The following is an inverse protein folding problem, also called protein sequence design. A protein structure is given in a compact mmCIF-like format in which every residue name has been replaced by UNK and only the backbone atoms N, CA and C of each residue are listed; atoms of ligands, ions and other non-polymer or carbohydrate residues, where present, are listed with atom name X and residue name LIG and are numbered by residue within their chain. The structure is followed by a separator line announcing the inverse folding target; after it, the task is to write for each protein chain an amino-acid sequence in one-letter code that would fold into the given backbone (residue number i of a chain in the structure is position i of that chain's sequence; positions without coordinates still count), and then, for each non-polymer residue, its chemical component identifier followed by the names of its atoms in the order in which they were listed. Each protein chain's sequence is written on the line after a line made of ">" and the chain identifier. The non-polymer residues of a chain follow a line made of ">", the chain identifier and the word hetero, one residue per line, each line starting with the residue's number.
data_IF_516029660065
#
_entry.id   IF_516029660065
#
_cell.length_a   1.000
_cell.length_b   1.000
_cell.length_c   1.000
_cell.angle_alpha   90.00
_cell.angle_beta   90.00
_cell.angle_gamma   90.00
#
_symmetry.space_group_name_H-M   'P 1'
#
loop_
_entity.id
_entity.type
_entity.pdbx_description
1 polymer ?
#
# COMPACT_ATOMS: atom_id res chain seq x y z
N UNK A 1 -44.39 -9.94 -5.43
CA UNK A 1 -43.96 -11.96 -6.03
C UNK A 1 -43.14 -11.41 -7.49
N UNK A 2 -41.92 -11.90 -7.95
CA UNK A 2 -41.59 -12.18 -9.05
C UNK A 2 -39.77 -12.99 -9.05
N UNK A 3 -40.81 -13.76 -9.27
CA UNK A 3 -39.14 -14.86 -9.24
C UNK A 3 -38.43 -14.84 -10.84
N UNK A 4 -37.19 -15.21 -10.63
CA UNK A 4 -36.20 -15.34 -11.80
C UNK A 4 -35.03 -16.28 -10.60
N UNK A 5 -34.90 -17.60 -10.81
CA UNK A 5 -34.02 -18.08 -10.87
C UNK A 5 -33.17 -18.52 -12.03
N UNK A 6 -31.86 -18.76 -12.14
CA UNK A 6 -31.33 -19.63 -13.21
C UNK A 6 -30.47 -19.56 -12.70
N UNK A 7 -29.70 -20.61 -12.59
CA UNK A 7 -28.26 -21.35 -12.10
C UNK A 7 -27.53 -21.28 -13.05
N UNK A 8 -26.19 -21.00 -12.59
CA UNK A 8 -25.25 -21.56 -14.04
C UNK A 8 -23.63 -21.26 -13.09
N UNK A 9 -23.25 -23.03 -12.71
CA UNK A 9 -22.05 -23.09 -12.37
C UNK A 9 -21.10 -22.79 -13.42
N UNK A 10 -20.10 -22.15 -13.16
CA UNK A 10 -18.99 -22.32 -14.69
C UNK A 10 -17.34 -22.41 -13.26
N UNK A 11 -17.23 -23.35 -13.35
CA UNK A 11 -15.18 -23.81 -12.44
C UNK A 11 -14.60 -23.63 -14.21
N UNK A 12 -13.83 -23.01 -14.07
CA UNK A 12 -12.75 -22.41 -15.13
C UNK A 12 -11.40 -23.00 -14.46
N UNK A 13 -11.27 -24.28 -14.14
CA UNK A 13 -9.91 -24.96 -13.68
C UNK A 13 -8.56 -25.13 -15.13
N UNK A 14 -7.03 -24.83 -14.27
CA UNK A 14 -6.36 -25.05 -15.41
C UNK A 14 -5.98 -24.11 -16.15
N UNK A 15 -4.66 -23.09 -16.04
CA UNK A 15 -3.38 -24.07 -16.36
C UNK A 15 -2.41 -23.39 -15.53
N UNK A 16 -2.00 -24.53 -14.96
CA UNK A 16 -0.12 -24.59 -14.42
C UNK A 16 0.81 -23.97 -15.29
N UNK A 17 1.48 -23.03 -15.55
CA UNK A 17 2.70 -22.81 -16.48
C UNK A 17 3.80 -23.25 -15.77
N UNK A 18 4.21 -24.42 -16.32
CA UNK A 18 4.78 -25.12 -16.46
C UNK A 18 5.86 -24.73 -16.56
N UNK A 19 7.42 -25.08 -15.09
CA UNK A 19 8.35 -24.90 -15.35
C UNK A 19 8.55 -26.49 -16.26
N UNK A 20 9.51 -26.33 -17.50
CA UNK A 20 9.76 -27.43 -18.57
C UNK A 20 10.59 -26.47 -19.39
N UNK A 21 11.83 -27.08 -19.11
CA UNK A 21 13.00 -26.14 -20.38
C UNK A 21 13.96 -26.83 -19.91
N UNK A 22 14.38 -28.30 -19.88
CA UNK A 22 16.04 -28.97 -19.91
C UNK A 22 16.45 -29.08 -21.22
N UNK A 23 17.17 -28.42 -21.98
CA UNK A 23 17.92 -29.17 -22.85
C UNK A 23 19.43 -29.00 -22.81
N UNK A 24 19.93 -30.24 -23.17
CA UNK A 24 21.50 -30.34 -23.21
C UNK A 24 22.62 -29.85 -24.63
N UNK A 25 23.61 -29.41 -24.17
CA UNK A 25 24.05 -28.90 -25.49
C UNK A 25 25.49 -28.42 -24.73
N UNK A 26 26.56 -29.39 -24.59
CA UNK A 26 27.73 -29.96 -25.62
C UNK A 26 29.16 -28.87 -24.39
N UNK A 27 29.86 -29.16 -23.68
CA UNK A 27 31.03 -29.24 -22.74
C UNK A 27 32.17 -29.00 -24.04
N UNK A 28 32.66 -27.49 -23.99
CA UNK A 28 34.21 -27.48 -24.66
C UNK A 28 34.99 -27.54 -23.53
N UNK A 29 36.16 -28.09 -23.24
CA UNK A 29 37.38 -27.63 -22.88
C UNK A 29 37.83 -26.94 -23.13
N UNK A 30 37.51 -25.49 -22.59
CA UNK A 30 38.53 -24.11 -22.79
C UNK A 30 38.87 -23.81 -21.74
N UNK A 31 40.08 -23.50 -21.43
CA UNK A 31 40.42 -22.38 -20.24
C UNK A 31 40.13 -21.15 -20.63
N UNK A 32 39.20 -20.58 -19.82
CA UNK A 32 38.68 -18.77 -20.37
C UNK A 32 37.65 -18.06 -19.12
N UNK A 33 38.38 -17.44 -18.19
CA UNK A 33 37.99 -16.54 -17.09
C UNK A 33 36.63 -16.56 -17.27
N UNK A 34 36.00 -16.97 -16.17
CA UNK A 34 34.23 -16.77 -15.99
C UNK A 34 34.30 -15.44 -16.14
N UNK A 35 33.29 -14.50 -17.18
CA UNK A 35 33.28 -13.29 -16.77
C UNK A 35 31.70 -13.28 -15.67
N UNK A 36 31.51 -13.87 -14.76
CA UNK A 36 30.34 -13.42 -14.15
C UNK A 36 29.49 -12.33 -14.75
N UNK A 37 28.05 -12.97 -15.28
CA UNK A 37 27.50 -12.25 -15.68
C UNK A 37 26.99 -11.08 -14.87
N UNK A 38 26.34 -10.10 -15.03
CA UNK A 38 26.36 -8.68 -14.06
C UNK A 38 24.54 -9.28 -13.19
N UNK A 39 24.39 -9.70 -12.19
CA UNK A 39 23.38 -10.26 -11.28
C UNK A 39 22.46 -9.07 -11.48
N UNK A 40 21.20 -9.17 -11.67
CA UNK A 40 19.90 -8.33 -12.07
C UNK A 40 19.77 -7.33 -10.79
N UNK A 41 20.21 -6.04 -11.12
CA UNK A 41 20.10 -4.95 -10.67
C UNK A 41 18.58 -5.12 -9.81
N UNK A 42 18.54 -4.92 -8.38
CA UNK A 42 17.51 -5.04 -7.65
C UNK A 42 17.07 -3.60 -8.10
N UNK A 43 15.45 -3.83 -8.44
CA UNK A 43 14.50 -2.38 -8.40
C UNK A 43 14.93 -1.29 -7.20
N UNK A 44 15.22 0.17 -7.75
CA UNK A 44 15.54 0.90 -6.34
C UNK A 44 14.03 0.78 -5.26
N UNK A 45 14.27 1.58 -4.41
CA UNK A 45 12.70 1.24 -3.21
C UNK A 45 12.37 2.64 -4.04
N UNK A 46 10.64 2.59 -4.46
CA UNK A 46 9.87 3.53 -5.00
C UNK A 46 9.69 4.48 -3.82
N UNK A 47 10.10 5.59 -4.08
CA UNK A 47 9.64 7.04 -3.68
C UNK A 47 8.18 7.62 -4.01
N UNK A 48 7.51 7.76 -3.30
CA UNK A 48 6.45 8.97 -3.58
C UNK A 48 6.68 10.29 -3.08
N UNK A 49 6.78 11.65 -3.69
CA UNK A 49 6.74 12.81 -2.64
C UNK A 49 7.61 13.01 -1.59
N UNK A 50 9.07 12.13 -2.27
CA UNK A 50 9.95 12.00 -0.94
C UNK A 50 9.84 11.47 0.03
N UNK A 51 9.37 10.30 0.18
CA UNK A 51 8.82 8.92 1.26
C UNK A 51 9.04 7.93 0.65
N UNK A 52 10.07 7.27 1.38
CA UNK A 52 10.47 5.66 1.05
C UNK A 52 9.27 4.73 1.74
N UNK A 53 8.21 4.54 1.91
CA UNK A 53 7.56 3.64 2.24
C UNK A 53 8.79 2.26 2.98
N UNK A 54 8.30 1.72 3.94
CA UNK A 54 8.95 0.84 4.47
C UNK A 54 10.19 0.92 5.28
N UNK A 55 10.64 2.39 4.85
CA UNK A 55 12.07 2.70 5.75
C UNK A 55 11.80 2.28 7.11
N UNK A 56 10.88 2.76 7.55
CA UNK A 56 10.72 2.45 9.38
C UNK A 56 10.46 1.11 9.89
N UNK A 57 10.47 1.74 11.13
CA UNK A 57 9.71 0.17 12.19
C UNK A 57 8.48 -0.24 11.47
N UNK A 58 7.80 -1.44 11.84
CA UNK A 58 6.50 -1.36 11.74
C UNK A 58 5.43 -1.17 13.34
N UNK A 59 4.79 -0.46 13.38
CA UNK A 59 3.73 0.08 14.24
C UNK A 59 2.32 -0.33 14.29
N UNK A 60 1.47 -0.04 15.57
CA UNK A 60 0.71 -0.18 16.36
C UNK A 60 -0.57 0.39 15.07
N UNK A 61 -0.13 1.46 14.82
CA UNK A 61 -0.68 2.70 13.54
C UNK A 61 -0.92 1.90 11.85
N UNK A 62 0.52 1.13 12.00
CA UNK A 62 0.25 0.70 10.85
C UNK A 62 -1.12 -0.32 9.94
N UNK A 63 -1.87 -0.02 8.77
CA UNK A 63 -2.96 -0.72 8.61
C UNK A 63 -3.81 0.49 7.65
N UNK A 64 -4.54 -0.26 7.18
CA UNK A 64 -5.69 0.66 6.14
C UNK A 64 -6.47 1.25 7.18
N UNK A 65 -7.14 2.08 7.09
CA UNK A 65 -8.55 2.86 8.11
C UNK A 65 -9.62 3.62 7.17
N UNK A 66 -10.11 3.17 7.77
CA UNK A 66 -11.93 3.89 6.54
C UNK A 66 -12.77 4.30 7.64
N UNK A 67 -13.66 5.43 7.31
CA UNK A 67 -14.59 6.15 7.75
C UNK A 67 -15.89 4.72 8.04
N UNK A 68 -16.90 5.23 9.30
CA UNK A 68 -18.38 4.64 8.88
C UNK A 68 -18.57 4.77 7.68
N UNK A 69 -19.80 3.61 7.87
CA UNK A 69 -20.76 3.93 6.67
C UNK A 69 -21.88 5.29 6.91
N UNK A 70 -22.24 5.93 6.32
CA UNK A 70 -23.18 7.38 6.21
C UNK A 70 -22.01 9.13 6.40
N UNK A 71 -20.98 8.66 6.05
CA UNK A 71 -20.71 10.10 6.28
C UNK A 71 -19.35 10.60 4.77
N UNK A 72 -18.31 10.89 5.13
CA UNK A 72 -17.27 11.35 4.43
C UNK A 72 -16.37 9.97 4.07
N UNK A 73 -16.42 9.57 3.07
CA UNK A 73 -15.41 8.45 2.67
C UNK A 73 -14.59 8.77 3.44
N UNK A 74 -13.35 8.51 4.08
CA UNK A 74 -12.03 8.60 4.03
C UNK A 74 -11.42 7.40 4.20
N UNK A 75 -10.50 7.05 2.98
CA UNK A 75 -9.25 5.87 3.52
C UNK A 75 -8.40 6.64 3.91
N UNK A 76 -7.44 6.01 4.91
CA UNK A 76 -5.78 6.30 5.26
C UNK A 76 -5.23 4.99 5.38
N UNK A 77 -4.21 5.10 4.74
CA UNK A 77 -3.06 4.29 4.67
C UNK A 77 -1.80 4.20 5.29
N UNK A 78 -1.75 3.41 6.48
CA UNK A 78 -0.38 3.70 7.19
C UNK A 78 0.24 2.62 7.31
N UNK A 79 2.06 2.73 6.60
CA UNK A 79 3.27 1.64 6.34
C UNK A 79 4.13 1.92 6.35
N UNK A 80 4.80 1.88 7.57
CA UNK A 80 6.28 2.15 8.28
C UNK A 80 6.68 3.28 7.70
N UNK A 81 6.72 4.68 7.95
CA UNK A 81 6.45 5.57 8.23
C UNK A 81 5.99 6.47 6.99
N UNK A 82 4.85 5.45 6.35
CA UNK A 82 4.68 6.42 5.05
C UNK A 82 3.31 6.76 5.29
N UNK A 83 2.26 7.59 5.45
CA UNK A 83 0.62 7.79 5.01
C UNK A 83 0.43 8.39 3.68
N UNK A 84 -0.92 7.46 3.43
CA UNK A 84 -1.60 8.28 1.59
C UNK A 84 -2.67 8.26 2.32
N UNK A 85 -3.43 9.41 1.93
CA UNK A 85 -4.95 9.34 1.80
C UNK A 85 -6.17 9.51 0.83
N UNK A 86 -6.72 9.22 1.04
CA UNK A 86 -7.94 9.45 -0.22
C UNK A 86 -9.47 9.92 0.65
N UNK A 87 -8.97 11.57 0.08
CA UNK A 87 -10.93 12.42 0.30
C UNK A 87 -10.34 13.88 0.48
N UNK A 88 -11.02 14.57 0.20
CA UNK A 88 -12.02 14.75 -1.16
C UNK A 88 -11.13 14.25 -2.39
N UNK A 89 -9.28 14.62 -2.36
CA UNK A 89 -8.19 14.01 -3.33
C UNK A 89 -7.71 12.85 -2.75
N UNK A 90 -6.25 12.70 -3.78
CA UNK A 90 -5.04 11.75 -3.35
C UNK A 90 -4.17 12.92 -2.35
N UNK A 91 -3.62 12.34 -1.53
CA UNK A 91 -2.85 12.87 -0.46
C UNK A 91 -1.76 12.11 0.14
N UNK A 92 -0.79 12.43 0.25
CA UNK A 92 0.62 11.06 0.37
C UNK A 92 1.46 11.84 1.29
N UNK A 93 2.26 11.16 2.36
CA UNK A 93 3.44 11.91 3.13
C UNK A 93 4.16 10.75 3.61
N UNK A 94 3.75 11.40 5.06
CA UNK A 94 4.83 10.38 6.36
C UNK A 94 3.70 10.76 7.77
N UNK A 95 4.26 9.45 8.22
CA UNK A 95 3.40 9.42 9.80
C UNK A 95 4.68 9.24 10.60
N UNK A 96 5.54 10.10 11.61
CA UNK A 96 6.10 9.58 12.52
C UNK A 96 6.16 9.18 13.68
N UNK A 97 7.69 8.53 14.57
CA UNK A 97 7.15 7.91 15.57
C UNK A 97 6.78 8.55 16.92
N UNK A 98 5.93 10.08 16.67
CA UNK A 98 5.04 10.73 17.23
C UNK A 98 3.73 10.28 17.02
N UNK A 99 3.43 10.14 15.64
CA UNK A 99 2.01 9.79 15.51
C UNK A 99 1.34 11.07 14.70
N UNK A 100 2.96 11.70 14.37
CA UNK A 100 2.49 13.25 13.27
C UNK A 100 2.16 12.85 12.25
N UNK A 101 1.20 12.84 11.28
CA UNK A 101 0.78 12.86 10.12
C UNK A 101 1.77 14.10 9.37
N UNK A 102 2.40 14.27 8.17
CA UNK A 102 2.05 15.20 7.21
C UNK A 102 2.23 14.74 5.64
N UNK A 103 1.00 15.76 4.99
CA UNK A 103 0.77 15.13 3.58
C UNK A 103 0.65 16.22 2.65
N UNK A 104 0.57 15.90 1.45
CA UNK A 104 1.06 16.73 0.52
C UNK A 104 -0.32 16.18 -0.42
N UNK A 105 -1.53 17.03 -0.38
CA UNK A 105 -2.43 16.89 -1.61
C UNK A 105 -2.68 17.29 -3.01
N UNK A 106 -2.68 16.32 -3.74
CA UNK A 106 -2.66 16.50 -5.30
C UNK A 106 -2.90 17.83 -5.89
N UNK A 107 -4.19 18.25 -4.98
CA UNK A 107 -5.54 19.40 -5.53
C UNK A 107 -5.44 20.70 -4.61
N UNK A 108 -3.98 21.06 -3.50
CA UNK A 108 -4.47 21.76 -2.98
C UNK A 108 -4.56 21.82 -1.47
N UNK A 109 -5.90 21.01 -0.82
CA UNK A 109 -6.59 21.30 0.13
C UNK A 109 -5.50 20.94 1.23
N UNK A 110 -5.51 21.66 2.20
CA UNK A 110 -5.32 21.84 3.32
C UNK A 110 -5.74 21.15 4.74
N UNK A 111 -7.24 20.53 4.63
CA UNK A 111 -7.94 20.19 5.86
C UNK A 111 -7.25 19.11 6.30
N UNK A 112 -6.30 18.38 5.65
CA UNK A 112 -6.09 16.80 5.75
C UNK A 112 -4.56 17.11 5.22
N UNK A 113 -3.62 17.95 5.74
CA UNK A 113 -2.23 17.22 5.69
C UNK A 113 -1.24 17.83 6.49
N UNK A 114 -1.63 18.39 8.05
CA UNK A 114 -1.51 18.39 9.52
C UNK A 114 -1.89 17.68 10.18
N UNK A 115 -1.85 16.69 10.90
CA UNK A 115 -2.74 15.99 11.99
C UNK A 115 -1.78 14.74 12.82
N UNK A 116 -2.42 14.26 14.03
CA UNK A 116 -1.92 13.60 15.02
C UNK A 116 -3.23 12.36 15.49
N UNK A 117 -2.08 10.93 15.16
CA UNK A 117 -2.95 9.90 14.85
C UNK A 117 -3.09 9.26 16.20
N UNK A 118 -4.27 8.41 17.19
CA UNK A 118 -4.10 8.28 18.15
C UNK A 118 -4.97 6.58 17.77
N UNK A 119 -4.10 5.92 18.57
CA UNK A 119 -5.58 4.34 18.84
C UNK A 119 -6.63 4.49 20.17
N UNK A 120 -7.54 4.30 19.87
CA UNK A 120 -9.00 4.64 21.08
C UNK A 120 -9.79 3.74 20.49
N UNK A 121 -9.84 2.49 21.70
CA UNK A 121 -10.83 1.31 21.72
C UNK A 121 -10.81 1.01 20.48
N UNK A 122 -9.75 0.48 19.58
CA UNK A 122 -9.85 -0.16 18.65
C UNK A 122 -9.74 0.35 16.80
N UNK A 123 -10.57 1.88 17.50
CA UNK A 123 -10.41 2.89 15.95
C UNK A 123 -8.87 3.53 16.21
N UNK A 124 -8.75 4.17 14.88
CA UNK A 124 -7.71 5.16 14.54
C UNK A 124 -8.55 6.97 14.75
N UNK A 125 -8.16 7.35 15.44
CA UNK A 125 -8.78 8.87 15.41
C UNK A 125 -7.41 9.74 15.53
N UNK A 126 -7.91 10.44 14.17
CA UNK A 126 -7.28 11.80 13.27
C UNK A 126 -7.85 13.22 13.85
N UNK A 127 -6.57 13.62 14.51
CA UNK A 127 -6.95 15.14 14.42
C UNK A 127 -6.16 16.00 13.57
N UNK A 128 -6.82 16.69 12.81
CA UNK A 128 -6.66 17.56 11.79
C UNK A 128 -6.15 18.99 12.35
N UNK A 129 -5.16 19.07 12.07
CA UNK A 129 -4.82 21.04 12.66
C UNK A 129 -5.85 21.93 12.14
N UNK A 130 -6.03 22.12 10.66
CA UNK A 130 -6.87 23.04 9.94
C UNK A 130 -8.05 22.19 9.76
N UNK A 131 -8.37 21.23 10.32
CA UNK A 131 -9.98 20.44 9.68
C UNK A 131 -10.26 19.25 10.55
N UNK A 132 -11.45 18.78 9.91
CA UNK A 132 -11.95 17.67 10.72
C UNK A 132 -11.41 16.84 12.17
N UNK A 133 -12.10 16.55 12.51
CA UNK A 133 -11.63 15.18 13.56
C UNK A 133 -11.89 13.52 12.76
N UNK A 134 -11.72 13.01 12.09
CA UNK A 134 -11.88 11.85 11.52
C UNK A 134 -11.48 10.37 12.68
N UNK A 135 -12.90 9.94 12.46
CA UNK A 135 -12.60 8.36 13.24
C UNK A 135 -12.83 7.46 12.72
N UNK A 136 -11.77 6.75 12.36
CA UNK A 136 -11.26 5.66 11.07
C UNK A 136 -11.49 3.92 11.82
N UNK A 137 -11.90 3.22 11.32
CA UNK A 137 -11.76 1.67 11.76
C UNK A 137 -11.19 1.05 10.76
N UNK A 138 -10.53 -0.43 11.02
CA UNK A 138 -9.49 -1.07 10.25
C UNK A 138 -10.08 -2.07 9.79
N UNK A 139 -9.73 -1.68 8.43
CA UNK A 139 -10.72 -2.78 7.12
C UNK A 139 -9.61 -3.70 7.51
#
# INVERSE_FOLDING_TARGET
>A
MRRYALAGLAVLALLASGCSGSDDGAAPSGGGTARSAPLPTRPGAVVTNGVRPGAEKKTALDGTWTSAAGGEKVALYLYRGAAALNSPGFCTGTIDASARITLTCAKGSRARTSGRAELRSGALVVSWQDGPRDTLHRR
#
